data_IF_411430991482
#
_entry.id   IF_411430991482
#
_cell.length_a   1.000
_cell.length_b   1.000
_cell.length_c   1.000
_cell.angle_alpha   90.00
_cell.angle_beta   90.00
_cell.angle_gamma   90.00
#
_symmetry.space_group_name_H-M   'P 1'
#
loop_
_entity.id
_entity.type
_entity.pdbx_description
1 polymer ?
#
# COMPACT_ATOMS: atom_id res chain seq x y z
N UNK A 1 -4.81 -4.20 -19.78
CA UNK A 1 -5.08 -4.93 -19.02
C UNK A 1 -5.89 -5.02 -17.57
N UNK A 2 -6.96 -5.52 -16.97
CA UNK A 2 -7.03 -5.01 -15.45
C UNK A 2 -5.98 -5.38 -14.35
N UNK A 3 -5.96 -4.23 -13.65
CA UNK A 3 -4.48 -4.21 -13.40
C UNK A 3 -5.38 -4.44 -11.41
N UNK A 4 -6.52 -4.05 -11.09
CA UNK A 4 -7.40 -4.13 -9.70
C UNK A 4 -8.31 -4.47 -9.71
N UNK A 5 -9.57 -5.59 -9.21
CA UNK A 5 -10.79 -5.92 -9.29
C UNK A 5 -11.38 -6.48 -7.83
N UNK A 6 -12.54 -5.76 -8.10
CA UNK A 6 -13.28 -6.61 -6.54
C UNK A 6 -14.52 -6.86 -7.31
N UNK A 7 -15.03 -8.21 -6.51
CA UNK A 7 -16.86 -8.47 -7.23
C UNK A 7 -17.39 -8.58 -5.68
N UNK A 8 -18.31 -8.00 -5.45
CA UNK A 8 -18.84 -8.19 -4.37
C UNK A 8 -18.69 -8.03 -2.96
N UNK A 9 -17.49 -7.31 -3.15
CA UNK A 9 -16.57 -7.14 -1.97
C UNK A 9 -17.53 -6.64 -0.71
N UNK A 10 -17.67 -7.14 0.61
CA UNK A 10 -18.27 -8.00 2.09
C UNK A 10 -17.50 -6.85 3.14
N UNK A 11 -17.34 -5.93 3.36
CA UNK A 11 -16.66 -5.73 5.32
C UNK A 11 -17.40 -5.67 6.06
N UNK A 12 -18.04 -6.31 7.10
CA UNK A 12 -18.84 -6.34 8.76
C UNK A 12 -17.64 -6.22 9.83
N UNK A 13 -17.86 -5.31 10.58
CA UNK A 13 -17.13 -5.25 11.96
C UNK A 13 -18.27 -5.51 13.06
N UNK A 14 -18.10 -6.48 13.84
CA UNK A 14 -18.68 -6.72 14.64
C UNK A 14 -18.28 -5.56 16.08
N UNK A 15 -19.41 -5.09 16.48
CA UNK A 15 -19.03 -3.68 17.72
C UNK A 15 -20.17 -4.53 18.55
N UNK A 16 -19.94 -3.40 19.88
CA UNK A 16 -20.71 -4.26 21.11
C UNK A 16 -22.34 -3.39 21.15
N UNK A 17 -22.00 -2.86 19.70
CA UNK A 17 -23.72 -1.77 19.49
C UNK A 17 -24.29 -2.59 18.71
N UNK A 18 -23.69 -3.96 17.76
CA UNK A 18 -23.97 -4.56 16.49
C UNK A 18 -23.25 -4.55 15.35
N UNK A 19 -23.57 -4.90 13.93
CA UNK A 19 -22.95 -4.58 13.12
C UNK A 19 -22.60 -3.51 12.23
N UNK A 20 -21.67 -3.29 11.89
CA UNK A 20 -21.45 -1.86 11.14
C UNK A 20 -20.38 -2.55 9.86
N UNK A 21 -21.29 -2.10 8.88
CA UNK A 21 -21.44 -2.80 7.37
C UNK A 21 -20.48 -1.45 6.51
N UNK A 22 -19.56 -1.50 6.63
CA UNK A 22 -18.23 -0.48 5.87
C UNK A 22 -17.97 -0.39 4.89
N UNK A 23 -17.97 -2.00 4.24
CA UNK A 23 -18.35 -2.25 2.97
C UNK A 23 -19.54 -3.15 2.41
N UNK A 24 -20.67 -2.84 1.51
CA UNK A 24 -21.98 -3.76 1.06
C UNK A 24 -21.84 -4.42 -0.25
N UNK A 25 -21.22 -5.04 -0.29
CA UNK A 25 -21.74 -5.44 -2.13
C UNK A 25 -20.79 -4.52 -3.00
N UNK A 26 -19.21 -4.04 -3.06
CA UNK A 26 -18.53 -3.32 -3.47
C UNK A 26 -17.31 -4.23 -4.94
N UNK A 27 -17.71 -3.34 -6.40
CA UNK A 27 -17.44 -4.09 -7.41
C UNK A 27 -17.03 -2.93 -8.01
N UNK A 28 -15.18 -2.96 -8.07
CA UNK A 28 -15.16 -2.12 -9.06
C UNK A 28 -13.73 -2.60 -10.10
N UNK A 29 -13.42 -2.14 -10.91
CA UNK A 29 -12.37 -2.77 -11.91
C UNK A 29 -11.86 -1.66 -12.58
N UNK A 30 -10.40 -2.01 -12.26
CA UNK A 30 -9.30 -0.39 -12.62
C UNK A 30 -8.38 -1.19 -13.77
N UNK A 31 -8.45 -0.56 -15.28
CA UNK A 31 -7.21 -0.61 -16.01
C UNK A 31 -5.66 -0.12 -15.06
N UNK A 32 -4.52 -0.97 -15.73
CA UNK A 32 -3.82 -0.38 -15.64
C UNK A 32 -3.49 0.95 -16.80
N UNK A 33 -2.26 1.71 -15.61
CA UNK A 33 -2.14 2.77 -16.14
C UNK A 33 -3.09 4.11 -15.66
N UNK A 34 -4.28 3.39 -14.98
CA UNK A 34 -5.49 4.46 -14.48
C UNK A 34 -4.96 5.32 -13.18
N UNK A 35 -4.92 6.59 -13.15
CA UNK A 35 -5.04 7.45 -12.02
C UNK A 35 -6.68 7.48 -11.54
N UNK A 36 -6.72 7.11 -10.36
CA UNK A 36 -8.13 6.91 -9.66
C UNK A 36 -7.89 7.71 -8.28
N UNK A 37 -9.18 8.01 -7.95
CA UNK A 37 -9.35 8.74 -7.08
C UNK A 37 -10.62 8.25 -5.97
N UNK A 38 -10.76 7.43 -4.59
CA UNK A 38 -11.94 7.57 -4.00
C UNK A 38 -12.64 8.12 -3.42
N UNK A 39 -13.29 9.05 -3.63
CA UNK A 39 -14.53 10.25 -2.71
C UNK A 39 -15.33 9.87 -1.96
N UNK A 40 -15.63 10.78 -0.88
CA UNK A 40 -16.96 10.47 -0.22
C UNK A 40 -17.06 10.91 1.26
N UNK A 41 -18.20 11.03 2.07
CA UNK A 41 -17.88 11.68 3.50
C UNK A 41 -17.21 10.69 3.99
N UNK A 42 -16.38 11.64 5.46
CA UNK A 42 -16.18 10.54 6.52
C UNK A 42 -16.97 9.45 6.76
N UNK A 43 -16.41 8.32 7.08
CA UNK A 43 -17.09 7.08 7.59
C UNK A 43 -17.66 5.97 6.21
N UNK A 44 -17.59 6.64 5.23
CA UNK A 44 -18.25 6.32 4.19
C UNK A 44 -17.51 5.02 3.70
N UNK A 45 -16.39 4.32 4.10
CA UNK A 45 -15.55 2.95 4.26
C UNK A 45 -14.43 3.18 3.17
N UNK A 46 -14.21 4.68 2.54
CA UNK A 46 -12.85 4.72 1.59
C UNK A 46 -12.04 4.11 2.30
N UNK A 47 -11.36 3.94 3.28
CA UNK A 47 -10.19 3.62 4.25
C UNK A 47 -10.45 1.62 4.46
N UNK A 48 -11.39 1.14 4.45
CA UNK A 48 -11.97 -0.11 4.50
C UNK A 48 -11.37 -0.40 2.87
N UNK A 49 -11.87 0.04 1.85
CA UNK A 49 -11.80 0.14 0.77
C UNK A 49 -10.50 0.04 0.01
N UNK A 50 -9.88 0.82 0.37
CA UNK A 50 -8.37 1.00 0.45
C UNK A 50 -7.50 -0.52 1.00
N UNK A 51 -7.51 -0.87 2.29
CA UNK A 51 -6.98 -1.96 3.09
C UNK A 51 -7.90 -3.33 2.68
N UNK A 52 -8.77 -3.36 2.16
CA UNK A 52 -9.36 -4.31 0.59
C UNK A 52 -8.38 -4.51 -0.20
N UNK A 53 -8.80 -3.57 -1.24
CA UNK A 53 -7.73 -3.34 -2.47
C UNK A 53 -6.21 -3.95 -2.01
N UNK A 54 -5.73 -3.56 -0.59
CA UNK A 54 -4.19 -3.34 -0.61
C UNK A 54 -3.60 -4.59 0.08
N UNK A 55 -4.59 -5.43 0.11
CA UNK A 55 -4.73 -6.83 1.12
C UNK A 55 -4.27 -6.64 2.48
N UNK A 56 -4.54 -5.62 3.07
CA UNK A 56 -4.03 -5.63 4.26
C UNK A 56 -4.92 -5.91 5.32
N UNK A 57 -6.77 -6.38 4.73
CA UNK A 57 -7.01 -7.01 5.60
C UNK A 57 -8.31 -7.94 4.32
N UNK A 58 -9.40 -8.58 5.32
CA UNK A 58 -9.62 -9.37 4.85
C UNK A 58 -11.06 -9.59 4.42
N UNK A 59 -11.70 -9.22 3.04
CA UNK A 59 -13.09 -8.98 2.84
C UNK A 59 -14.05 -10.31 3.97
N UNK A 60 -15.29 -9.98 4.54
CA UNK A 60 -16.06 -10.77 4.84
C UNK A 60 -16.96 -11.64 4.26
N UNK A 61 -17.21 -10.90 3.07
CA UNK A 61 -17.25 -12.05 1.26
C UNK A 61 -17.05 -10.98 0.31
N UNK A 62 -17.08 -11.33 -0.74
CA UNK A 62 -16.34 -11.20 -2.14
C UNK A 62 -15.24 -11.24 -1.97
N UNK A 63 -14.70 -11.03 -3.62
CA UNK A 63 -13.35 -11.21 -3.90
C UNK A 63 -12.57 -10.01 -4.32
N UNK A 64 -11.32 -9.84 -3.97
CA UNK A 64 -9.88 -8.82 -4.61
C UNK A 64 -9.16 -9.93 -5.68
N UNK A 65 -8.78 -8.67 -6.69
CA UNK A 65 -7.81 -9.64 -7.79
C UNK A 65 -6.51 -8.14 -7.69
N UNK A 66 -5.62 -8.31 -7.48
CA UNK A 66 -4.41 -7.72 -8.19
C UNK A 66 -3.64 -8.23 -9.33
N UNK A 67 -3.79 -7.97 -10.63
CA UNK A 67 -2.62 -8.68 -11.69
C UNK A 67 -3.31 -10.15 -12.22
N UNK A 68 -5.02 -10.12 -11.98
CA UNK A 68 -5.42 -11.12 -12.11
C UNK A 68 -5.19 -12.39 -10.81
N UNK A 69 -4.46 -12.13 -10.26
CA UNK A 69 -4.29 -13.16 -8.98
C UNK A 69 -5.05 -12.54 -7.70
N UNK A 70 -6.22 -13.70 -7.39
CA UNK A 70 -6.85 -13.52 -6.09
C UNK A 70 -6.62 -13.48 -4.88
N UNK A 71 -6.54 -12.33 -3.99
CA UNK A 71 -6.02 -12.32 -2.72
C UNK A 71 -6.62 -12.96 -1.25
N UNK A 72 -8.37 -13.35 -1.80
CA UNK A 72 -8.69 -14.31 -0.63
C UNK A 72 -8.23 -15.96 -1.03
N UNK A 73 -8.03 -16.24 0.50
CA UNK A 73 -7.69 -17.80 0.32
C UNK A 73 -6.45 -17.83 -0.03
N UNK A 74 -5.34 -17.01 -0.12
CA UNK A 74 -3.59 -16.97 0.02
C UNK A 74 -3.35 -17.12 0.84
N UNK A 75 -2.53 -17.92 1.54
CA UNK A 75 -1.97 -18.37 2.84
C UNK A 75 -1.42 -17.01 3.30
N UNK A 76 -1.05 -16.84 4.50
CA UNK A 76 -0.56 -15.45 4.59
C UNK A 76 0.54 -15.07 4.39
N UNK A 77 1.77 -15.93 4.80
CA UNK A 77 2.81 -15.91 4.37
C UNK A 77 3.02 -15.25 3.02
N UNK A 78 2.51 -16.26 1.86
CA UNK A 78 2.21 -16.12 0.61
C UNK A 78 1.86 -14.43 -0.12
N UNK A 79 0.71 -14.10 0.99
CA UNK A 79 -0.07 -12.82 0.54
C UNK A 79 0.96 -11.61 1.10
N UNK A 80 1.57 -11.97 1.99
CA UNK A 80 2.68 -10.90 2.48
C UNK A 80 3.77 -10.71 1.54
N UNK A 81 4.29 -12.00 0.76
CA UNK A 81 5.15 -11.77 -0.24
C UNK A 81 4.52 -11.14 -1.36
N UNK A 82 3.16 -11.21 -1.41
CA UNK A 82 2.39 -11.05 -2.73
C UNK A 82 2.62 -9.58 -2.74
N UNK A 83 1.94 -8.89 -2.12
CA UNK A 83 1.89 -7.63 -1.07
C UNK A 83 2.85 -6.70 -1.22
N UNK A 84 4.08 -7.36 -1.00
CA UNK A 84 5.27 -6.83 -1.29
C UNK A 84 6.32 -6.85 -2.07
N UNK A 85 5.40 -7.21 -2.82
CA UNK A 85 5.70 -7.32 -4.47
C UNK A 85 4.90 -6.36 -5.48
N UNK A 86 3.74 -6.78 -5.22
CA UNK A 86 2.54 -6.45 -6.02
C UNK A 86 2.03 -4.82 -5.79
N UNK A 87 2.21 -4.62 -4.68
CA UNK A 87 1.50 -3.47 -4.03
C UNK A 87 2.09 -2.53 -3.08
N UNK A 88 2.15 -1.36 -3.70
CA UNK A 88 2.88 -0.14 -2.87
C UNK A 88 2.00 0.32 -1.49
N UNK A 89 1.86 1.09 -0.80
CA UNK A 89 0.95 1.16 0.20
C UNK A 89 1.53 2.29 1.05
N UNK A 90 0.58 4.09 0.60
CA UNK A 90 1.35 4.45 1.84
C UNK A 90 0.68 5.24 2.95
N UNK A 91 0.37 5.05 4.10
CA UNK A 91 0.27 5.05 4.66
C UNK A 91 -0.02 6.57 5.70
N UNK A 92 -1.62 7.46 6.40
CA UNK A 92 -1.98 8.22 6.09
C UNK A 92 -0.84 9.02 7.27
N UNK A 93 -0.24 7.70 8.39
CA UNK A 93 0.31 8.16 8.97
C UNK A 93 2.11 8.06 8.73
N UNK A 94 2.39 7.78 7.42
CA UNK A 94 3.58 7.29 6.93
C UNK A 94 4.30 5.95 7.20
N UNK A 95 4.21 6.13 8.84
CA UNK A 95 4.36 4.76 9.21
C UNK A 95 5.95 4.39 8.74
N UNK A 96 6.78 5.07 9.20
CA UNK A 96 8.72 5.07 9.06
C UNK A 96 8.99 4.21 10.45
N UNK A 97 10.10 3.61 10.03
CA UNK A 97 10.78 2.50 11.38
C UNK A 97 11.73 3.85 11.65
N UNK A 98 11.29 4.26 12.93
CA UNK A 98 12.09 4.97 13.27
C UNK A 98 13.44 5.28 14.33
N UNK A 99 13.82 3.32 13.84
CA UNK A 99 15.33 2.94 14.04
C UNK A 99 16.34 3.70 12.93
N UNK A 100 15.77 3.31 11.91
CA UNK A 100 16.31 2.99 10.70
C UNK A 100 16.07 4.69 9.98
N UNK A 101 17.37 4.94 9.01
CA UNK A 101 17.74 5.90 8.12
C UNK A 101 16.48 5.80 7.19
N UNK A 102 15.89 6.88 6.52
CA UNK A 102 15.83 7.44 5.20
C UNK A 102 15.60 6.35 4.01
N UNK A 103 17.30 6.14 3.90
CA UNK A 103 17.68 5.00 2.94
C UNK A 103 17.14 3.76 3.52
N UNK A 104 17.34 3.21 4.58
CA UNK A 104 16.78 2.16 4.95
C UNK A 104 15.40 2.05 5.14
N UNK A 105 14.79 2.99 5.15
CA UNK A 105 13.62 2.49 5.16
C UNK A 105 12.74 2.90 3.61
N UNK A 106 13.54 3.48 3.00
CA UNK A 106 12.86 2.96 1.42
C UNK A 106 13.59 2.19 0.85
N UNK A 107 14.66 1.27 1.46
CA UNK A 107 14.97 0.26 0.87
C UNK A 107 14.37 -1.12 1.49
N UNK A 108 13.90 -1.03 2.51
CA UNK A 108 13.37 -2.30 3.61
C UNK A 108 12.82 -3.49 2.96
N UNK A 109 11.51 -3.26 1.83
CA UNK A 109 10.80 -4.17 1.03
C UNK A 109 11.58 -4.47 0.50
N UNK A 110 12.92 -4.38 0.34
CA UNK A 110 13.91 -5.09 -0.75
C UNK A 110 14.19 -6.37 -0.14
N UNK A 111 14.89 -5.38 1.18
CA UNK A 111 16.09 -6.15 2.02
C UNK A 111 15.26 -7.18 2.63
N UNK A 112 14.00 -7.09 3.13
CA UNK A 112 12.81 -8.24 3.57
C UNK A 112 12.42 -9.51 2.33
N UNK A 113 12.75 -9.01 1.27
CA UNK A 113 12.54 -9.99 0.15
C UNK A 113 13.82 -10.35 -0.48
N UNK A 114 15.30 -10.33 0.42
CA UNK A 114 16.23 -10.79 -0.21
C UNK A 114 16.64 -10.48 -1.10
N UNK A 115 16.28 -9.27 -1.99
CA UNK A 115 16.53 -8.75 -3.33
C UNK A 115 17.50 -7.51 -2.95
N UNK A 116 18.00 -7.44 -4.33
CA UNK A 116 19.73 -6.06 -4.49
C UNK A 116 18.69 -5.11 -4.45
N UNK A 117 19.36 -3.58 -4.17
CA UNK A 117 18.94 -2.10 -3.99
C UNK A 117 19.45 -2.06 -5.78
N UNK A 118 18.38 -1.70 -6.61
CA UNK A 118 18.99 -1.17 -7.64
C UNK A 118 19.34 0.47 -7.13
N UNK A 119 21.06 0.54 -7.26
CA UNK A 119 21.31 1.75 -7.35
C UNK A 119 20.98 3.29 -8.00
N UNK A 120 20.63 2.82 -9.37
CA UNK A 120 20.73 3.55 -10.31
C UNK A 120 18.65 3.70 -10.28
N UNK A 121 17.82 3.33 -9.85
CA UNK A 121 16.67 3.65 -9.71
C UNK A 121 16.09 4.39 -7.89
N UNK A 122 17.03 3.87 -7.22
CA UNK A 122 16.98 4.67 -5.97
C UNK A 122 17.50 5.98 -6.25
N UNK A 123 18.19 6.29 -6.78
CA UNK A 123 18.92 7.82 -7.39
C UNK A 123 17.86 8.51 -7.42
N UNK A 124 17.20 7.97 -9.02
CA UNK A 124 16.10 8.58 -9.77
C UNK A 124 15.03 8.53 -8.60
N UNK A 125 14.22 7.88 -8.09
CA UNK A 125 13.60 8.29 -7.07
C UNK A 125 13.44 9.08 -5.85
N UNK A 126 15.00 9.01 -5.58
CA UNK A 126 15.26 10.45 -4.51
C UNK A 126 15.42 11.36 -4.61
N UNK A 127 16.04 11.83 -5.83
CA UNK A 127 16.42 13.00 -6.92
C UNK A 127 14.82 13.62 -7.05
N UNK A 128 14.21 12.92 -7.94
CA UNK A 128 12.41 13.42 -7.76
C UNK A 128 11.68 13.66 -6.49
N UNK A 129 12.06 12.73 -5.55
CA UNK A 129 11.29 13.64 -4.50
C UNK A 129 12.08 14.14 -3.24
N UNK A 130 13.37 14.77 -3.83
CA UNK A 130 13.83 15.54 -3.22
C UNK A 130 14.52 15.20 -1.96
N UNK A 131 15.05 14.26 -1.40
CA UNK A 131 15.55 13.04 -0.27
C UNK A 131 16.64 12.93 -0.63
N UNK A 132 17.62 13.33 -1.65
CA UNK A 132 18.92 13.04 -2.00
C UNK A 132 19.93 13.43 -0.22
N UNK A 133 19.84 14.37 -0.34
CA UNK A 133 20.66 14.69 0.84
C UNK A 133 20.24 14.45 2.17
N UNK A 134 18.99 13.52 2.59
CA UNK A 134 18.39 13.67 3.41
C UNK A 134 18.79 11.63 3.82
N UNK A 135 18.95 11.41 3.12
CA UNK A 135 19.48 9.27 3.00
C UNK A 135 19.54 8.94 4.09
N UNK A 136 20.94 9.89 4.91
CA UNK A 136 21.15 9.15 6.05
C UNK A 136 20.66 9.96 7.64
N UNK A 137 19.23 10.49 7.11
CA UNK A 137 18.68 11.41 8.37
C UNK A 137 17.81 10.35 9.05
N UNK A 138 17.36 10.80 10.15
CA UNK A 138 16.35 9.50 11.24
C UNK A 138 14.91 10.15 10.99
N UNK A 139 14.07 9.73 10.46
CA UNK A 139 12.50 10.19 10.22
C UNK A 139 11.95 11.54 11.68
N UNK A 140 12.70 10.94 12.40
CA UNK A 140 12.47 12.56 13.88
C UNK A 140 13.12 13.80 13.32
N UNK A 141 14.34 13.70 12.60
CA UNK A 141 15.15 14.71 11.92
C UNK A 141 13.86 15.68 10.74
N UNK A 142 12.71 15.04 10.24
CA UNK A 142 11.97 15.33 9.38
C UNK A 142 10.90 15.89 8.80
N UNK A 143 10.49 17.13 8.38
CA UNK A 143 9.46 17.35 8.11
C UNK A 143 8.12 16.68 7.63
N UNK A 144 6.62 16.46 8.49
CA UNK A 144 6.29 15.84 8.18
C UNK A 144 5.40 15.53 6.10
N UNK A 145 6.17 16.56 5.54
CA UNK A 145 5.88 16.45 4.11
C UNK A 145 7.46 16.00 3.84
N UNK A 146 8.45 15.59 4.25
CA UNK A 146 9.28 14.94 4.11
C UNK A 146 9.29 13.05 4.53
N UNK A 147 8.66 13.15 5.63
CA UNK A 147 8.44 11.66 5.99
C UNK A 147 7.14 11.39 4.81
N UNK A 148 6.32 12.25 4.30
CA UNK A 148 5.48 11.62 3.25
C UNK A 148 5.90 11.29 2.25
N UNK A 149 7.24 12.19 1.27
CA UNK A 149 8.17 11.93 0.70
C UNK A 149 9.08 10.24 0.61
N UNK A 150 9.15 10.02 1.83
CA UNK A 150 10.39 9.17 2.20
C UNK A 150 9.04 7.26 2.15
N UNK A 151 7.83 7.64 2.38
CA UNK A 151 6.81 6.88 2.61
C UNK A 151 6.56 6.32 0.87
N UNK A 152 6.49 7.82 0.30
CA UNK A 152 6.07 7.61 -1.08
C UNK A 152 7.36 6.70 -1.88
N UNK A 153 8.39 7.17 -1.86
CA UNK A 153 9.62 6.65 -2.22
C UNK A 153 10.07 4.96 -2.15
N UNK A 154 9.49 4.61 -0.41
CA UNK A 154 9.48 3.12 -0.21
C UNK A 154 8.05 2.02 -1.00
N UNK A 155 7.20 3.14 -0.89
CA UNK A 155 6.09 2.32 -1.74
C UNK A 155 6.41 1.99 -3.12
N UNK A 156 7.20 3.05 -4.13
CA UNK A 156 7.55 2.99 -4.89
C UNK A 156 8.86 2.18 -5.77
N UNK A 157 9.63 1.72 -4.64
CA UNK A 157 11.03 1.45 -4.72
C UNK A 157 11.06 -0.38 -5.25
N UNK A 158 9.50 -0.79 -4.66
CA UNK A 158 9.49 -2.72 -5.34
C UNK A 158 9.01 -2.37 -6.74
N UNK A 159 8.72 -1.56 -7.53
CA UNK A 159 8.26 -1.38 -8.91
C UNK A 159 6.95 -1.64 -8.78
N UNK A 160 5.88 -1.53 -8.03
CA UNK A 160 4.72 -2.43 -7.60
C UNK A 160 3.76 -2.11 -8.96
N UNK A 161 2.71 -3.36 -9.37
CA UNK A 161 1.75 -3.06 -9.75
C UNK A 161 0.83 -2.12 -9.56
N UNK A 162 0.66 -1.74 -8.01
CA UNK A 162 -0.60 -0.70 -7.68
C UNK A 162 -0.03 0.33 -6.56
N UNK A 163 -0.02 1.39 -6.16
CA UNK A 163 0.16 2.23 -5.82
C UNK A 163 -0.97 2.88 -5.35
#
# INVERSE_FOLDING_TARGET
>A
MQILETKEVKKYYQTPSGIVRALDGVSISVKEGTFGAIVGSSGSGKTTLLHMLGGLDEPTDGQVWVRGTALKGMPGEEKTIFRRRNIGFVFQNYNLVSTLSVRENITLPLLLDGMRVDQKFLKEITESLKLTEKLDHMPHMLSGGQQQRVAIARALITKPAVI
#
